data_IF_619922549713
#
_entry.id   IF_619922549713
#
_cell.length_a   1.000
_cell.length_b   1.000
_cell.length_c   1.000
_cell.angle_alpha   90.00
_cell.angle_beta   90.00
_cell.angle_gamma   90.00
#
_symmetry.space_group_name_H-M   'P 1'
#
loop_
_entity.id
_entity.type
_entity.pdbx_description
1 polymer ?
#
# COMPACT_ATOMS: atom_id res chain seq x y z
N UNK A 1 0.59 12.14 3.98
CA UNK A 1 0.17 11.07 2.90
C UNK A 1 0.37 10.37 2.48
N UNK A 2 -0.54 8.69 3.05
CA UNK A 2 0.27 7.65 2.89
C UNK A 2 -0.82 6.97 1.75
N UNK A 3 0.13 6.28 1.02
CA UNK A 3 0.00 4.84 0.17
C UNK A 3 0.47 3.79 0.67
N UNK A 4 -0.63 2.53 0.52
CA UNK A 4 -0.92 1.08 0.34
C UNK A 4 -0.47 0.79 -1.09
N UNK A 5 0.28 -0.23 -1.26
CA UNK A 5 0.94 -0.69 -2.78
C UNK A 5 0.83 -2.53 -2.51
N UNK A 6 0.13 -3.14 -2.75
CA UNK A 6 -0.34 -4.15 -2.48
C UNK A 6 0.12 -5.55 -4.29
N UNK A 7 0.38 -6.20 -3.34
CA UNK A 7 1.26 -7.33 -4.09
C UNK A 7 0.28 -8.58 -3.74
N UNK A 8 -0.11 -9.71 -5.21
CA UNK A 8 -0.20 -11.41 -4.48
C UNK A 8 1.08 -11.53 -3.17
N UNK A 9 0.85 -12.60 -3.15
CA UNK A 9 1.85 -13.39 -2.07
C UNK A 9 2.60 -14.50 -3.04
N UNK A 10 2.82 -14.20 -4.24
CA UNK A 10 4.09 -14.33 -5.38
C UNK A 10 4.65 -13.64 -5.80
N UNK A 11 4.10 -12.32 -5.37
CA UNK A 11 4.88 -10.72 -5.51
C UNK A 11 4.80 -9.87 -6.74
N UNK A 12 3.59 -10.60 -7.51
CA UNK A 12 3.05 -9.87 -8.12
C UNK A 12 1.93 -7.98 -7.51
N UNK A 13 2.73 -7.34 -8.28
CA UNK A 13 2.16 -6.25 -7.81
C UNK A 13 0.85 -5.70 -8.68
N UNK A 14 -0.04 -5.25 -7.85
CA UNK A 14 -1.30 -4.81 -8.48
C UNK A 14 -1.80 -3.49 -8.43
N UNK A 15 -1.13 -2.71 -7.74
CA UNK A 15 -1.64 -1.55 -7.95
C UNK A 15 -1.17 -0.93 -6.41
N UNK A 16 -2.00 0.25 -6.43
CA UNK A 16 -1.97 1.48 -4.92
C UNK A 16 -3.16 1.66 -4.84
N UNK A 17 -3.30 2.38 -3.38
CA UNK A 17 -4.65 2.96 -3.14
C UNK A 17 -3.77 4.32 -2.27
N UNK A 18 -4.47 5.50 -2.41
CA UNK A 18 -4.02 6.60 -1.45
C UNK A 18 -5.30 6.74 -1.08
N UNK A 19 -4.42 7.41 0.49
CA UNK A 19 -5.93 8.01 1.38
C UNK A 19 -6.76 8.66 1.16
N UNK A 20 -6.20 10.13 0.40
CA UNK A 20 -7.06 11.23 -0.07
C UNK A 20 -8.00 11.08 -1.59
N UNK A 21 -7.59 9.75 -2.40
CA UNK A 21 -8.34 9.14 -3.27
C UNK A 21 -9.82 8.86 -2.65
N UNK A 22 -10.83 9.13 -3.80
CA UNK A 22 -12.00 8.19 -3.85
C UNK A 22 -12.07 6.46 -3.67
N UNK A 23 -10.99 6.12 -2.87
CA UNK A 23 -10.82 4.30 -2.51
C UNK A 23 -12.22 3.77 -3.05
N UNK A 24 -13.39 3.92 -2.89
CA UNK A 24 -14.28 3.21 -3.17
C UNK A 24 -14.91 2.87 -4.97
N UNK A 25 -14.05 4.15 -5.58
CA UNK A 25 -14.08 4.04 -6.92
C UNK A 25 -12.66 3.45 -7.60
N UNK A 26 -12.08 3.28 -6.61
CA UNK A 26 -10.78 2.12 -7.07
C UNK A 26 -10.78 0.94 -7.75
N UNK A 27 -10.54 0.58 -8.68
CA UNK A 27 -11.38 -1.00 -9.28
C UNK A 27 -10.23 -2.10 -8.92
N UNK A 28 -9.31 -1.59 -8.03
CA UNK A 28 -8.49 -2.66 -7.43
C UNK A 28 -9.28 -3.36 -6.28
N UNK A 29 -9.87 -2.24 -5.67
CA UNK A 29 -10.61 -2.37 -3.88
C UNK A 29 -12.44 -2.82 -4.86
N UNK A 30 -12.65 -2.36 -5.39
CA UNK A 30 -13.94 -3.51 -5.84
C UNK A 30 -13.72 -4.66 -6.23
N UNK A 31 -12.77 -4.86 -7.01
CA UNK A 31 -12.56 -6.23 -7.74
C UNK A 31 -11.47 -7.39 -6.30
N UNK A 32 -11.04 -6.56 -5.20
CA UNK A 32 -10.69 -7.47 -4.74
C UNK A 32 -11.55 -7.84 -3.28
N UNK A 33 -12.19 -6.62 -2.72
CA UNK A 33 -13.09 -6.57 -1.80
C UNK A 33 -14.93 -6.70 -2.10
N UNK A 34 -15.48 -7.96 -2.26
CA UNK A 34 -16.70 -7.80 -3.29
C UNK A 34 -17.79 -7.91 -1.66
N UNK A 35 -17.06 -7.72 -0.48
CA UNK A 35 -17.75 -7.56 0.86
C UNK A 35 -17.72 -6.49 1.75
N UNK A 36 -18.61 -6.05 2.49
CA UNK A 36 -18.80 -4.91 3.51
C UNK A 36 -17.34 -4.76 4.24
N UNK A 37 -16.97 -3.66 4.43
CA UNK A 37 -15.88 -3.43 4.91
C UNK A 37 -16.13 -3.38 6.56
N UNK A 38 -15.96 -4.03 7.58
CA UNK A 38 -16.22 -3.73 9.30
C UNK A 38 -14.93 -3.71 9.61
N UNK A 39 -14.94 -3.39 10.50
CA UNK A 39 -14.25 -3.25 12.06
C UNK A 39 -14.91 -3.53 13.01
N UNK A 40 -13.73 -4.45 14.13
CA UNK A 40 -13.94 -4.89 15.97
C UNK A 40 -14.05 -3.59 16.59
N UNK A 41 -14.92 -2.91 17.31
CA UNK A 41 -15.11 -1.79 17.79
C UNK A 41 -15.20 -2.26 19.52
N UNK A 42 -14.88 -1.97 20.50
CA UNK A 42 -15.90 -2.08 21.78
C UNK A 42 -16.57 -1.33 22.42
N UNK A 43 -17.85 -1.30 22.42
CA UNK A 43 -18.84 -0.66 23.31
C UNK A 43 -19.10 -1.44 24.48
N UNK A 44 -18.58 -0.63 25.82
CA UNK A 44 -18.49 -0.94 27.01
C UNK A 44 -17.59 -2.38 27.16
N UNK A 45 -18.64 -3.54 27.60
CA UNK A 45 -18.09 -5.01 27.76
C UNK A 45 -18.34 -5.71 26.61
N UNK A 46 -18.49 -5.06 25.38
CA UNK A 46 -19.01 -5.89 24.23
C UNK A 46 -18.42 -5.69 22.97
N UNK A 47 -18.40 -6.56 22.31
CA UNK A 47 -17.37 -6.17 20.88
C UNK A 47 -18.56 -6.08 20.04
N UNK A 48 -18.24 -5.14 19.13
CA UNK A 48 -19.25 -4.57 17.93
C UNK A 48 -18.30 -4.59 16.74
N UNK A 49 -19.31 -5.18 15.86
CA UNK A 49 -19.25 -4.88 14.12
C UNK A 49 -19.75 -3.39 13.47
N UNK A 50 -18.98 -3.19 13.51
CA UNK A 50 -19.06 -1.09 12.47
C UNK A 50 -18.39 -1.40 11.38
N UNK A 51 -19.77 -1.55 10.37
CA UNK A 51 -19.47 -0.87 9.08
C UNK A 51 -18.78 0.50 8.65
N UNK A 52 -17.99 -0.10 7.84
CA UNK A 52 -16.53 1.38 7.55
C UNK A 52 -17.03 1.63 5.88
N UNK A 53 -17.69 3.34 5.82
CA UNK A 53 -18.37 3.52 4.27
C UNK A 53 -16.65 4.59 4.16
N UNK A 54 -16.78 5.21 2.69
CA UNK A 54 -16.04 5.97 2.54
C UNK A 54 -16.00 7.07 2.69
N UNK A 55 -17.21 7.45 3.47
CA UNK A 55 -17.47 8.25 4.33
C UNK A 55 -16.40 8.97 5.96
N UNK A 56 -15.93 7.38 6.15
CA UNK A 56 -15.30 7.64 7.42
C UNK A 56 -13.52 7.27 7.41
N UNK A 57 -13.14 8.24 8.11
CA UNK A 57 -11.69 8.63 8.34
C UNK A 57 -11.09 7.32 8.25
N UNK A 58 -11.55 5.79 8.83
CA UNK A 58 -10.40 4.97 8.72
C UNK A 58 -10.87 4.03 7.37
N UNK A 59 -11.46 4.15 6.90
CA UNK A 59 -12.07 3.88 5.65
C UNK A 59 -10.85 2.86 5.04
N UNK A 60 -9.78 3.84 5.02
CA UNK A 60 -8.17 3.71 4.17
C UNK A 60 -7.54 2.13 4.92
N UNK A 61 -7.63 2.42 6.15
CA UNK A 61 -7.02 1.30 6.73
C UNK A 61 -7.68 0.41 7.27
N UNK A 62 -9.06 0.10 6.88
CA UNK A 62 -10.09 -1.18 7.15
C UNK A 62 -10.39 -1.41 5.65
N UNK A 63 -9.96 -1.06 4.35
CA UNK A 63 -9.59 -1.73 2.94
C UNK A 63 -8.18 -2.35 2.97
N UNK A 64 -7.00 -1.83 4.30
CA UNK A 64 -5.78 -2.40 4.20
C UNK A 64 -5.82 -3.72 4.79
N UNK A 65 -6.42 -3.44 5.73
CA UNK A 65 -6.27 -4.49 7.13
C UNK A 65 -7.57 -5.43 6.23
N UNK A 66 -8.54 -5.42 5.56
CA UNK A 66 -9.04 -6.45 4.80
C UNK A 66 -8.08 -7.01 3.57
N UNK A 67 -7.55 -6.40 2.67
CA UNK A 67 -6.64 -6.84 1.96
C UNK A 67 -5.82 -7.92 2.66
N UNK A 68 -5.11 -7.52 3.74
CA UNK A 68 -4.38 -8.15 4.39
C UNK A 68 -4.55 -9.76 5.04
N UNK A 69 -6.49 -9.98 5.47
CA UNK A 69 -6.84 -11.04 5.83
C UNK A 69 -7.32 -11.71 4.15
N UNK A 70 -7.46 -11.35 3.14
CA UNK A 70 -7.37 -11.97 2.07
C UNK A 70 -6.19 -12.58 1.49
N UNK A 71 -5.07 -12.50 2.17
CA UNK A 71 -3.85 -12.83 2.14
C UNK A 71 -2.91 -11.65 1.15
N UNK A 72 -3.05 -10.95 0.73
CA UNK A 72 -2.22 -9.72 -0.08
C UNK A 72 -1.24 -9.05 1.12
N UNK A 73 -0.48 -9.23 -0.02
CA UNK A 73 1.08 -8.70 0.84
C UNK A 73 0.92 -6.62 0.85
N UNK A 74 0.56 -6.23 1.40
CA UNK A 74 0.50 -4.44 1.48
C UNK A 74 1.58 -3.43 2.38
N UNK A 75 2.31 -3.05 1.89
CA UNK A 75 3.21 -1.93 2.26
C UNK A 75 3.32 -0.68 1.97
N UNK A 76 2.84 0.31 3.06
CA UNK A 76 1.77 1.72 3.52
C UNK A 76 3.59 2.36 3.65
N UNK A 77 3.32 3.58 2.60
CA UNK A 77 4.41 4.13 2.66
C UNK A 77 4.07 5.81 2.62
N UNK A 78 4.18 6.80 3.42
CA UNK A 78 4.47 7.88 3.43
C UNK A 78 5.80 8.79 3.01
N UNK A 79 5.17 10.67 2.97
CA UNK A 79 6.63 11.76 2.47
C UNK A 79 7.41 10.80 1.48
N UNK A 80 8.59 10.95 1.56
CA UNK A 80 10.06 10.31 0.64
C UNK A 80 10.06 8.98 0.42
N UNK A 81 9.40 8.43 1.54
CA UNK A 81 9.43 6.95 1.12
C UNK A 81 8.32 6.59 0.11
N UNK A 82 7.03 7.32 0.38
CA UNK A 82 6.38 7.21 -0.57
C UNK A 82 6.59 7.53 -2.42
N UNK A 83 7.51 8.36 -2.61
CA UNK A 83 8.11 8.83 -3.73
C UNK A 83 9.30 7.98 -3.87
N UNK A 84 9.62 7.05 -3.36
CA UNK A 84 10.58 6.01 -3.53
C UNK A 84 10.10 5.03 -4.41
N UNK A 85 8.59 4.27 -3.18
CA UNK A 85 8.25 3.88 -3.88
C UNK A 85 7.10 4.02 -4.85
N UNK A 86 6.80 4.96 -5.44
CA UNK A 86 6.42 5.78 -6.64
C UNK A 86 7.30 4.86 -8.08
N UNK A 87 8.55 5.33 -7.60
CA UNK A 87 9.45 4.30 -8.70
C UNK A 87 9.78 3.25 -8.82
N UNK A 88 9.96 2.50 -7.81
CA UNK A 88 9.94 1.29 -7.87
C UNK A 88 8.28 0.54 -8.69
N UNK A 89 7.41 1.40 -8.09
CA UNK A 89 6.61 0.39 -8.68
C UNK A 89 6.33 0.33 -9.93
N UNK A 90 6.99 1.19 -10.44
CA UNK A 90 7.02 2.07 -12.32
C UNK A 90 8.07 1.46 -12.44
N UNK A 91 8.94 0.47 -11.85
CA UNK A 91 10.25 -0.09 -12.16
C UNK A 91 10.33 -1.06 -13.03
N UNK A 92 10.66 -1.36 -14.53
CA UNK A 92 10.98 -2.93 -15.11
C UNK A 92 11.62 -3.67 -14.00
N UNK A 93 11.14 -3.87 -12.52
CA UNK A 93 11.81 -5.13 -12.00
C UNK A 93 11.21 -6.31 -11.86
N UNK A 94 12.19 -7.88 -11.85
CA UNK A 94 11.64 -8.87 -11.39
C UNK A 94 10.38 -8.79 -10.15
N UNK A 95 9.07 -9.47 -9.96
CA UNK A 95 8.06 -9.25 -9.01
C UNK A 95 8.85 -9.77 -7.62
N UNK A 96 10.05 -11.16 -7.77
CA UNK A 96 10.79 -10.94 -6.35
C UNK A 96 11.74 -9.34 -5.88
N UNK A 97 12.11 -9.51 -6.71
CA UNK A 97 13.43 -8.13 -6.39
C UNK A 97 12.28 -6.79 -6.04
N UNK A 98 10.94 -6.63 -6.76
CA UNK A 98 9.86 -5.55 -6.45
C UNK A 98 9.88 -5.72 -4.91
N UNK A 99 9.56 -7.07 -4.53
CA UNK A 99 8.95 -7.70 -3.10
C UNK A 99 9.67 -7.15 -1.94
N UNK A 100 11.08 -7.66 -2.65
CA UNK A 100 12.10 -7.30 -1.89
C UNK A 100 12.99 -5.93 -1.35
N UNK A 101 12.96 -5.32 -2.57
CA UNK A 101 12.73 -3.74 -2.40
C UNK A 101 11.67 -3.00 -1.29
N UNK A 102 10.59 -2.96 -1.53
CA UNK A 102 9.65 -2.51 -0.68
C UNK A 102 9.21 -3.60 0.67
N UNK A 103 10.08 -4.12 0.84
CA UNK A 103 10.18 -4.66 2.46
C UNK A 103 11.27 -3.69 2.84
N UNK A 104 12.62 -3.69 1.97
CA UNK A 104 13.80 -3.23 2.62
C UNK A 104 13.32 -1.59 2.82
N UNK A 105 12.43 -0.96 2.11
CA UNK A 105 12.28 0.51 2.50
C UNK A 105 11.63 0.97 3.09
N UNK A 106 10.79 0.01 4.12
CA UNK A 106 10.34 0.12 5.67
C UNK A 106 11.51 0.00 6.28
N UNK A 107 12.86 -0.37 6.38
CA UNK A 107 13.86 0.13 7.10
C UNK A 107 15.00 1.02 6.82
N UNK A 108 14.61 1.68 5.74
CA UNK A 108 15.68 2.86 5.16
C UNK A 108 15.46 3.85 6.38
N UNK A 109 17.04 4.88 6.90
CA UNK A 109 16.87 5.58 7.36
C UNK A 109 16.44 7.13 6.92
N UNK A 110 15.75 7.49 7.19
CA UNK A 110 15.33 9.07 6.55
C UNK A 110 15.88 9.69 5.84
N UNK A 111 17.80 10.13 6.49
CA UNK A 111 18.13 10.69 5.81
C UNK A 111 19.17 9.89 4.53
N UNK A 112 18.75 8.53 4.46
CA UNK A 112 19.36 7.99 3.29
C UNK A 112 18.40 8.10 2.23
N UNK A 113 17.48 8.62 2.35
CA UNK A 113 15.97 8.36 1.42
C UNK A 113 16.36 8.85 0.18
N UNK A 114 16.63 10.45 0.44
CA UNK A 114 17.04 11.09 -0.83
C UNK A 114 18.72 10.88 -2.29
N UNK A 115 19.62 10.21 -1.23
CA UNK A 115 20.43 9.47 -1.75
C UNK A 115 19.62 8.31 -2.62
N UNK A 116 19.17 7.22 -2.05
CA UNK A 116 18.00 6.04 -2.40
C UNK A 116 17.71 6.64 -3.91
N UNK A 117 16.64 7.38 -3.72
CA UNK A 117 15.47 7.91 -4.94
C UNK A 117 16.71 8.68 -5.99
N UNK A 118 17.37 9.38 -6.09
CA UNK A 118 18.80 9.75 -6.83
C UNK A 118 19.75 8.71 -7.72
N UNK A 119 19.92 7.26 -6.66
CA UNK A 119 20.64 6.50 -7.24
C UNK A 119 19.62 5.32 -8.19
N UNK A 120 18.57 5.03 -7.47
CA UNK A 120 17.03 4.68 -8.46
C UNK A 120 16.69 5.47 -9.85
N UNK A 121 16.89 6.95 -9.84
CA UNK A 121 16.55 7.24 -10.98
C UNK A 121 17.53 7.36 -12.19
N UNK A 122 19.04 7.29 -11.30
CA UNK A 122 20.35 6.92 -12.50
C UNK A 122 20.06 5.83 -12.86
N UNK A 123 20.18 4.84 -12.34
CA UNK A 123 19.68 3.58 -12.71
C UNK A 123 18.77 3.53 -13.63
N UNK A 124 17.50 3.59 -13.17
CA UNK A 124 16.12 3.29 -14.59
C UNK A 124 16.61 4.86 -16.03
N UNK A 125 17.30 5.57 -15.37
CA UNK A 125 17.73 6.21 -16.96
C UNK A 125 18.62 5.70 -17.43
N UNK A 126 19.67 4.59 -17.27
CA UNK A 126 20.69 3.77 -17.58
C UNK A 126 19.91 2.86 -18.83
N UNK A 127 18.53 1.83 -17.98
CA UNK A 127 17.66 1.05 -18.68
C UNK A 127 16.82 1.53 -19.56
N UNK A 128 16.99 2.67 -20.10
CA UNK A 128 16.23 3.53 -21.32
C UNK A 128 17.09 3.70 -22.25
#
# INVERSE_FOLDING_TARGET
MESAYIFKKDGEYLGKISKDEDISKNDLVKTLIEERISILRHEDDLLVEEEIGPGNENYFWAVVEELRKRNFEVYIFEGKRREVAELLANAHLENAERVEFFASLLSVPASELEALKKGIKEDLAILN
#
